data_IF_264470665254
#
_entry.id   IF_264470665254
#
_cell.length_a   1.000
_cell.length_b   1.000
_cell.length_c   1.000
_cell.angle_alpha   90.00
_cell.angle_beta   90.00
_cell.angle_gamma   90.00
#
_symmetry.space_group_name_H-M   'P 1'
#
loop_
_entity.id
_entity.type
_entity.pdbx_description
1 polymer ?
#
# COMPACT_ATOMS: atom_id res chain seq x y z
N UNK A 1 -12.63 -62.99 32.11
CA UNK A 1 -12.69 -61.85 32.23
C UNK A 1 -11.32 -61.80 31.91
N UNK A 2 -10.76 -60.56 31.15
CA UNK A 2 -11.34 -59.91 30.01
C UNK A 2 -10.60 -59.80 29.17
N UNK A 3 -10.75 -59.36 27.93
CA UNK A 3 -9.65 -59.07 26.64
C UNK A 3 -9.32 -57.70 26.88
N UNK A 4 -8.13 -57.82 26.02
CA UNK A 4 -7.59 -56.24 26.14
C UNK A 4 -6.82 -56.01 24.84
N UNK A 5 -7.70 -55.12 24.24
CA UNK A 5 -7.08 -54.93 22.70
C UNK A 5 -6.47 -53.12 23.21
N UNK A 6 -5.52 -53.72 22.21
CA UNK A 6 -4.72 -52.44 21.92
C UNK A 6 -5.29 -51.83 20.53
N UNK A 7 -5.92 -50.53 21.30
CA UNK A 7 -6.01 -49.47 20.31
C UNK A 7 -4.96 -48.37 19.69
N UNK A 8 -4.06 -49.03 18.80
CA UNK A 8 -3.55 -47.67 18.20
C UNK A 8 -4.04 -46.56 17.74
N UNK A 9 -3.90 -45.50 18.49
CA UNK A 9 -4.59 -44.31 17.86
C UNK A 9 -3.31 -43.59 16.60
N UNK A 10 -4.03 -43.76 15.44
CA UNK A 10 -3.58 -42.71 14.58
C UNK A 10 -3.55 -41.36 15.06
N UNK A 11 -2.12 -41.05 15.15
CA UNK A 11 -1.70 -39.42 14.96
C UNK A 11 -2.18 -38.72 13.86
N UNK A 12 -2.76 -38.63 13.31
CA UNK A 12 -3.20 -37.42 12.33
C UNK A 12 -2.65 -35.99 12.67
N UNK A 13 -1.33 -35.87 12.19
CA UNK A 13 -0.75 -34.57 11.88
C UNK A 13 -1.45 -33.75 11.02
N UNK A 14 -2.03 -33.19 11.29
CA UNK A 14 -2.79 -32.00 10.36
C UNK A 14 -1.74 -31.08 10.21
N UNK A 15 -1.09 -31.44 8.95
CA UNK A 15 -0.24 -30.67 7.91
C UNK A 15 -1.18 -28.95 8.13
N UNK A 16 -0.71 -27.75 8.25
CA UNK A 16 -1.57 -26.74 8.04
C UNK A 16 -1.54 -26.26 6.81
N UNK A 17 -2.81 -26.19 6.24
CA UNK A 17 -2.99 -25.97 4.84
C UNK A 17 -3.09 -24.21 4.30
N UNK A 18 -2.09 -22.97 5.40
CA UNK A 18 -2.31 -21.91 5.48
C UNK A 18 -1.36 -21.23 4.55
N UNK A 19 -0.32 -21.77 4.02
CA UNK A 19 1.38 -21.54 4.04
C UNK A 19 1.11 -21.12 2.00
N UNK A 20 0.17 -21.62 1.26
CA UNK A 20 0.07 -21.89 -0.53
C UNK A 20 0.32 -20.44 -1.30
N UNK A 21 -0.81 -19.40 -0.61
CA UNK A 21 -1.31 -18.27 -1.14
C UNK A 21 0.25 -17.33 -0.55
N UNK A 22 0.23 -17.20 0.52
CA UNK A 22 1.48 -16.16 0.94
C UNK A 22 2.90 -16.72 0.27
N UNK A 23 3.33 -17.78 0.14
CA UNK A 23 4.86 -18.04 -0.83
C UNK A 23 3.95 -18.14 -2.30
N UNK A 24 2.94 -18.31 -2.91
CA UNK A 24 2.88 -17.70 -3.91
C UNK A 24 2.74 -16.48 -4.47
N UNK A 25 2.52 -15.97 -3.65
CA UNK A 25 2.22 -13.85 -3.37
C UNK A 25 3.75 -13.70 -3.62
N UNK A 26 4.90 -14.21 -2.95
CA UNK A 26 5.84 -13.88 -2.08
C UNK A 26 6.64 -14.32 -3.88
N UNK A 27 6.30 -15.15 -4.19
CA UNK A 27 7.43 -15.20 -5.41
C UNK A 27 7.06 -14.33 -6.74
N UNK A 28 5.62 -14.22 -6.69
CA UNK A 28 5.17 -13.28 -7.99
C UNK A 28 5.71 -11.44 -7.38
N UNK A 29 5.81 -11.46 -6.25
CA UNK A 29 6.48 -9.93 -6.18
C UNK A 29 8.00 -9.70 -6.18
N UNK A 30 8.38 -11.05 -6.43
CA UNK A 30 10.13 -11.15 -6.34
C UNK A 30 10.91 -10.15 -7.20
N UNK A 31 11.51 -9.40 -7.16
CA UNK A 31 12.16 -8.11 -8.07
C UNK A 31 11.04 -7.56 -8.93
N UNK A 32 9.71 -7.31 -8.77
CA UNK A 32 8.71 -6.73 -9.17
C UNK A 32 9.46 -4.98 -8.73
N UNK A 33 9.54 -4.20 -9.92
CA UNK A 33 9.53 -2.74 -9.13
C UNK A 33 8.54 -1.92 -8.68
N UNK A 34 8.91 -1.06 -7.64
CA UNK A 34 7.91 -0.45 -6.61
C UNK A 34 8.49 1.25 -6.62
N UNK A 35 6.85 1.40 -6.89
CA UNK A 35 6.85 3.02 -7.12
C UNK A 35 6.47 3.76 -5.92
N UNK A 36 7.50 4.72 -5.22
CA UNK A 36 7.16 5.70 -3.77
C UNK A 36 6.62 6.63 -4.14
N UNK A 37 5.71 7.18 -3.26
CA UNK A 37 4.48 8.27 -3.80
C UNK A 37 4.36 9.00 -2.31
N UNK A 38 4.88 10.23 -2.37
CA UNK A 38 4.96 10.93 -1.64
C UNK A 38 3.56 11.93 -1.62
N UNK A 39 3.29 12.59 0.18
CA UNK A 39 2.71 13.25 0.60
C UNK A 39 2.41 14.74 0.29
N UNK A 40 1.47 15.61 0.63
CA UNK A 40 1.08 16.91 0.45
C UNK A 40 2.55 17.76 1.16
N UNK A 41 3.06 18.91 0.49
CA UNK A 41 4.48 19.06 0.75
C UNK A 41 5.87 18.14 0.96
N UNK A 42 5.49 17.03 0.24
CA UNK A 42 6.52 15.88 0.55
C UNK A 42 7.48 16.09 -1.04
N UNK A 43 8.73 15.21 -0.41
CA UNK A 43 9.38 15.32 -2.11
C UNK A 43 9.78 13.35 -2.22
N UNK A 44 10.36 12.81 -2.92
CA UNK A 44 11.34 12.18 -3.22
C UNK A 44 11.83 11.57 -2.22
N UNK A 45 12.76 12.72 -2.00
CA UNK A 45 13.85 12.16 -0.91
C UNK A 45 13.42 11.98 0.39
N UNK A 46 12.16 11.93 1.24
CA UNK A 46 11.63 11.26 2.01
C UNK A 46 11.72 9.74 2.41
N UNK A 47 11.65 9.30 1.04
CA UNK A 47 11.82 8.02 1.45
C UNK A 47 13.25 7.50 0.83
N UNK A 48 14.11 8.15 1.14
CA UNK A 48 15.68 7.79 0.41
C UNK A 48 16.07 6.46 1.54
N UNK A 49 15.88 6.04 2.98
CA UNK A 49 15.75 5.21 3.36
C UNK A 49 15.14 3.74 3.05
N UNK A 50 13.73 3.81 2.91
CA UNK A 50 12.99 3.35 2.02
C UNK A 50 13.04 2.37 0.70
N UNK A 51 13.79 3.65 0.06
CA UNK A 51 13.94 3.39 -1.69
C UNK A 51 15.37 2.57 -1.39
N UNK A 52 16.27 2.61 -0.39
CA UNK A 52 17.56 1.85 -0.34
C UNK A 52 17.50 0.36 0.02
N UNK A 53 16.05 0.30 1.65
CA UNK A 53 15.94 -1.00 2.02
C UNK A 53 15.44 -1.96 0.55
N UNK A 54 14.87 -1.70 -0.14
CA UNK A 54 13.88 -1.56 -1.35
C UNK A 54 14.45 -2.64 -2.24
N UNK A 55 15.77 -1.78 -2.44
CA UNK A 55 16.90 -2.01 -3.51
C UNK A 55 17.21 -2.94 -3.14
N UNK A 56 17.53 -3.07 -1.56
CA UNK A 56 18.73 -3.96 -1.05
C UNK A 56 17.59 -5.45 -0.75
N UNK A 57 16.39 -5.39 -1.02
CA UNK A 57 15.98 -6.69 -1.13
C UNK A 57 15.59 -6.93 -2.07
N UNK A 58 16.37 -6.23 -2.84
CA UNK A 58 16.41 -6.73 -4.75
C UNK A 58 15.02 -6.20 -5.55
N UNK A 59 14.32 -5.28 -4.96
CA UNK A 59 12.93 -4.73 -6.17
C UNK A 59 13.80 -3.86 -6.53
N UNK A 60 13.92 -3.23 -7.98
CA UNK A 60 13.65 -1.37 -8.13
C UNK A 60 13.22 -0.71 -7.74
N UNK A 61 13.65 0.10 -7.10
CA UNK A 61 12.46 1.30 -6.26
C UNK A 61 12.58 2.57 -7.06
N UNK A 62 11.36 3.31 -7.11
CA UNK A 62 11.86 4.83 -7.58
C UNK A 62 10.93 5.63 -7.11
N UNK A 63 11.09 6.90 -6.62
CA UNK A 63 10.30 7.43 -5.91
C UNK A 63 9.77 8.82 -7.11
N UNK A 64 8.31 8.95 -7.16
CA UNK A 64 8.27 10.11 -7.93
C UNK A 64 8.30 11.66 -7.22
N UNK A 65 8.18 12.63 -8.20
CA UNK A 65 8.36 13.85 -8.11
C UNK A 65 7.10 14.71 -8.29
N UNK A 66 6.28 14.79 -7.34
CA UNK A 66 4.93 14.94 -8.00
C UNK A 66 4.93 16.30 -8.87
N UNK A 67 3.96 16.62 -9.05
CA UNK A 67 3.50 18.01 -10.41
C UNK A 67 3.31 18.76 -9.43
N UNK A 68 2.78 18.46 -7.97
CA UNK A 68 2.04 19.39 -7.03
C UNK A 68 1.10 18.94 -6.23
N UNK A 69 -0.06 19.36 -6.01
CA UNK A 69 -1.05 18.99 -4.41
C UNK A 69 -2.63 18.78 -5.12
N UNK A 70 -2.49 18.67 -6.82
CA UNK A 70 -3.83 18.29 -6.79
C UNK A 70 -3.24 16.30 -7.43
N UNK A 71 -4.05 15.87 -6.67
CA UNK A 71 -4.29 14.28 -6.72
C UNK A 71 -4.30 13.75 -8.08
N UNK A 72 -5.67 13.98 -8.79
CA UNK A 72 -6.13 13.94 -9.82
C UNK A 72 -4.91 14.07 -11.22
N UNK A 73 -3.66 15.31 -10.47
CA UNK A 73 -3.07 15.44 -11.61
C UNK A 73 -1.64 14.80 -11.26
N UNK A 74 -1.90 14.32 -10.05
CA UNK A 74 -0.79 13.58 -9.55
C UNK A 74 -1.05 11.84 -9.75
N UNK A 75 -2.45 11.34 -10.07
CA UNK A 75 -2.42 10.37 -10.46
C UNK A 75 -2.17 9.76 -11.96
N UNK A 76 -2.60 11.12 -12.60
CA UNK A 76 -1.76 10.77 -14.48
C UNK A 76 -0.33 10.77 -14.24
N UNK A 77 0.40 11.52 -13.40
CA UNK A 77 1.86 11.40 -12.99
C UNK A 77 2.88 9.82 -12.85
N UNK A 78 1.58 9.47 -12.20
CA UNK A 78 1.78 7.94 -11.46
C UNK A 78 1.59 7.35 -12.57
N UNK A 79 0.45 6.96 -13.28
CA UNK A 79 0.26 6.24 -14.56
C UNK A 79 1.53 6.24 -15.99
N UNK A 80 1.99 7.80 -15.65
CA UNK A 80 2.77 7.51 -16.69
C UNK A 80 4.48 6.80 -15.82
N UNK A 81 4.78 7.02 -15.06
CA UNK A 81 5.83 6.98 -14.61
C UNK A 81 5.65 4.85 -14.41
N UNK A 82 4.32 4.17 -13.95
CA UNK A 82 3.62 3.16 -13.83
C UNK A 82 4.26 2.68 -15.62
N UNK A 83 3.75 3.21 -16.36
CA UNK A 83 4.42 2.63 -17.78
C UNK A 83 5.87 2.87 -18.07
N UNK A 84 6.16 3.51 -17.70
CA UNK A 84 7.97 3.80 -18.02
C UNK A 84 8.55 2.75 -17.20
N UNK A 85 8.42 2.19 -16.12
CA UNK A 85 8.97 1.17 -15.26
C UNK A 85 8.84 -0.16 -15.75
N UNK A 86 7.43 -0.14 -15.88
CA UNK A 86 7.39 -1.31 -16.72
C UNK A 86 7.94 -1.67 -17.82
N UNK A 87 8.12 -0.68 -18.63
CA UNK A 87 8.78 -1.19 -19.79
C UNK A 87 10.19 -1.37 -19.60
N UNK A 88 10.87 -0.47 -18.92
CA UNK A 88 12.22 -0.26 -18.37
C UNK A 88 12.87 -1.81 -17.65
N UNK A 89 11.88 -2.22 -16.99
CA UNK A 89 12.22 -3.64 -16.53
C UNK A 89 11.70 -4.69 -17.13
N UNK A 90 10.76 -4.66 -18.14
CA UNK A 90 10.03 -5.78 -18.79
C UNK A 90 9.22 -6.38 -17.95
N UNK A 91 8.51 -5.72 -17.10
CA UNK A 91 7.52 -6.29 -15.89
C UNK A 91 6.43 -6.21 -16.13
N UNK A 92 5.10 -7.25 -15.79
CA UNK A 92 3.73 -6.95 -16.08
C UNK A 92 3.41 -5.98 -14.91
N UNK A 93 3.74 -5.97 -13.97
CA UNK A 93 2.88 -4.84 -13.28
C UNK A 93 4.72 -4.04 -12.35
N UNK A 94 4.14 -3.38 -11.02
CA UNK A 94 4.58 -2.48 -10.09
C UNK A 94 3.97 -2.78 -9.18
N UNK A 95 4.40 -2.20 -8.33
CA UNK A 95 3.81 -2.18 -6.64
C UNK A 95 3.69 -0.65 -6.05
N UNK A 96 2.80 -0.28 -5.97
CA UNK A 96 3.06 0.95 -5.09
C UNK A 96 2.60 1.66 -3.62
N UNK A 97 3.66 2.18 -3.34
CA UNK A 97 3.68 2.74 -1.80
C UNK A 97 3.39 4.02 -1.91
N UNK A 98 2.34 4.74 -1.33
CA UNK A 98 1.75 5.91 -1.20
C UNK A 98 2.19 6.45 0.64
N UNK A 99 2.21 7.73 0.58
CA UNK A 99 2.53 8.12 1.86
C UNK A 99 1.48 9.20 2.18
N UNK A 100 0.68 9.69 3.04
CA UNK A 100 -0.33 10.09 3.34
C UNK A 100 -1.26 10.96 1.86
N UNK A 101 -1.23 11.87 1.15
CA UNK A 101 -1.91 12.21 -0.24
C UNK A 101 -1.76 11.57 -0.92
N UNK A 102 0.31 10.73 -1.25
CA UNK A 102 0.23 10.24 -2.44
C UNK A 102 -0.43 8.64 -2.01
N UNK A 103 -1.22 8.03 -1.43
CA UNK A 103 -2.00 6.96 -0.83
C UNK A 103 -3.47 7.17 -2.14
N UNK A 104 -4.16 8.46 -1.89
CA UNK A 104 -4.89 8.77 -2.46
C UNK A 104 -5.01 9.10 -3.87
N UNK A 105 -3.56 9.54 -3.88
CA UNK A 105 -3.57 9.94 -5.75
C UNK A 105 -3.34 8.68 -6.33
N UNK A 106 -2.58 7.89 -6.07
CA UNK A 106 -2.26 6.19 -6.31
C UNK A 106 -3.45 5.34 -6.08
N UNK A 107 -4.08 5.48 -5.33
CA UNK A 107 -5.70 4.55 -5.55
C UNK A 107 -6.51 5.40 -6.46
N UNK A 108 -6.72 6.60 -6.78
CA UNK A 108 -7.07 7.21 -8.06
C UNK A 108 -6.81 6.54 -9.08
N UNK A 109 -5.65 6.49 -9.51
CA UNK A 109 -5.01 6.06 -10.56
C UNK A 109 -4.86 4.48 -11.41
N UNK A 110 -5.57 3.67 -9.55
CA UNK A 110 -6.30 2.25 -9.44
C UNK A 110 -7.30 2.35 -10.08
N UNK A 111 -8.35 3.18 -9.24
CA UNK A 111 -10.19 3.19 -9.75
C UNK A 111 -10.10 3.83 -10.81
N UNK A 112 -9.78 4.83 -11.35
CA UNK A 112 -10.12 5.72 -13.03
C UNK A 112 -9.34 5.47 -13.44
N UNK A 113 -7.80 4.90 -13.88
CA UNK A 113 -6.98 5.07 -14.87
C UNK A 113 -6.55 3.74 -15.11
N UNK A 114 -7.66 2.74 -15.00
CA UNK A 114 -7.02 1.65 -15.09
C UNK A 114 -6.06 0.79 -14.76
N UNK A 115 -5.66 1.34 -13.48
CA UNK A 115 -4.01 0.94 -13.13
C UNK A 115 -4.28 -0.64 -12.43
N UNK A 116 -5.41 -1.63 -12.01
CA UNK A 116 -5.17 -2.18 -11.15
C UNK A 116 -5.11 -3.34 -12.03
N UNK A 117 -4.82 -3.44 -13.35
CA UNK A 117 -4.15 -4.17 -14.41
C UNK A 117 -2.46 -4.61 -14.44
N UNK A 118 -2.07 -2.90 -14.06
CA UNK A 118 -1.01 -3.23 -13.79
C UNK A 118 -0.14 -2.81 -12.63
N UNK A 119 -1.06 -2.95 -11.73
CA UNK A 119 -0.63 -2.90 -9.95
C UNK A 119 -0.39 -3.98 -9.47
N UNK A 120 0.19 -4.63 -8.72
CA UNK A 120 0.43 -6.06 -7.80
C UNK A 120 0.10 -5.46 -6.38
N UNK A 121 0.70 -4.70 -5.65
CA UNK A 121 0.09 -4.37 -4.36
C UNK A 121 -0.01 -2.84 -4.29
N UNK A 122 -0.95 -2.29 -3.28
CA UNK A 122 -0.67 -0.52 -3.13
C UNK A 122 -0.71 -1.83 -1.97
N UNK A 123 0.15 -0.16 -0.91
CA UNK A 123 0.53 -0.18 0.01
C UNK A 123 0.29 1.36 0.45
N UNK A 124 -0.81 1.70 1.81
CA UNK A 124 -1.06 3.05 2.14
C UNK A 124 -0.23 3.02 3.16
N UNK A 125 0.34 3.98 3.76
CA UNK A 125 1.13 4.90 5.05
C UNK A 125 0.27 5.86 5.41
N UNK A 126 -0.37 6.23 6.41
CA UNK A 126 -0.73 7.14 7.15
C UNK A 126 -1.97 8.00 6.28
N UNK A 127 -2.38 7.10 5.57
CA UNK A 127 -3.23 8.10 4.66
C UNK A 127 -4.68 7.69 4.76
N UNK A 128 -5.48 9.15 5.00
CA UNK A 128 -6.68 9.14 5.54
C UNK A 128 -7.53 8.26 4.03
N UNK A 129 -7.67 7.68 3.70
CA UNK A 129 -8.55 7.12 3.27
C UNK A 129 -10.23 7.48 2.31
N UNK A 130 -10.51 7.72 2.90
CA UNK A 130 -11.81 8.75 3.14
C UNK A 130 -11.66 10.26 3.12
N UNK A 131 -10.61 10.95 3.59
CA UNK A 131 -9.92 12.32 3.21
C UNK A 131 -9.56 12.89 4.26
N UNK A 132 -9.61 14.23 4.78
CA UNK A 132 -8.69 15.31 5.72
C UNK A 132 -9.78 16.45 6.01
N UNK A 133 -10.73 16.62 6.64
CA UNK A 133 -11.22 17.66 6.86
C UNK A 133 -10.28 18.96 6.29
N UNK A 134 -9.72 19.27 7.42
CA UNK A 134 -9.23 20.15 7.28
C UNK A 134 -8.50 20.70 5.85
N UNK A 135 -8.72 19.89 4.64
CA UNK A 135 -8.35 20.01 3.65
C UNK A 135 -9.51 21.06 2.96
N UNK A 136 -10.84 20.82 3.69
CA UNK A 136 -11.85 21.65 2.93
C UNK A 136 -11.88 23.31 3.19
N UNK A 137 -10.58 23.50 3.52
CA UNK A 137 -10.39 25.24 3.63
C UNK A 137 -9.24 25.40 2.96
N UNK A 138 -8.67 24.30 1.96
CA UNK A 138 -7.78 24.42 0.89
C UNK A 138 -8.45 24.50 -1.08
N UNK A 139 -7.44 25.50 -1.25
CA UNK A 139 -8.17 25.47 -2.88
C UNK A 139 -7.67 24.17 -3.43
N UNK A 140 -8.33 23.76 -4.69
CA UNK A 140 -8.32 22.07 -5.34
C UNK A 140 -6.49 21.71 -5.44
N UNK A 141 -5.73 22.94 -6.30
CA UNK A 141 -4.37 22.63 -6.81
C UNK A 141 -3.78 22.58 -5.16
N UNK A 142 -4.29 23.24 -4.25
CA UNK A 142 -3.09 23.09 -3.14
C UNK A 142 -3.57 22.44 -2.27
N UNK A 143 -3.81 21.03 -2.19
CA UNK A 143 -4.56 19.83 -1.45
C UNK A 143 -6.06 19.50 -0.85
N UNK A 144 -6.45 20.90 -1.62
CA UNK A 144 -8.23 21.13 -1.27
C UNK A 144 -9.21 19.79 -1.97
N UNK A 145 -8.78 18.48 -2.68
CA UNK A 145 -9.55 17.63 -2.81
C UNK A 145 -9.26 16.59 -2.40
N UNK A 146 -8.30 16.13 -1.21
CA UNK A 146 -8.26 15.53 -0.10
C UNK A 146 -9.61 15.86 1.02
N UNK A 147 -10.61 17.01 1.16
CA UNK A 147 -11.68 17.38 1.63
C UNK A 147 -12.67 16.03 1.62
N UNK A 148 -13.04 15.04 2.73
CA UNK A 148 -14.02 14.10 2.19
C UNK A 148 -15.33 14.51 1.11
N UNK A 149 -15.66 15.41 1.21
CA UNK A 149 -16.78 16.18 0.11
C UNK A 149 -16.14 16.72 -1.14
N UNK A 150 -15.11 16.70 -1.51
CA UNK A 150 -14.47 17.32 -2.54
C UNK A 150 -15.53 15.99 -3.86
N UNK A 151 -15.25 16.29 -5.00
CA UNK A 151 -15.62 15.55 -6.06
C UNK A 151 -15.09 14.28 -6.32
N UNK A 152 -13.70 15.07 -5.80
CA UNK A 152 -12.55 13.31 -6.29
C UNK A 152 -12.86 12.77 -5.24
N UNK A 153 -12.86 12.75 -3.86
CA UNK A 153 -13.06 12.08 -2.53
C UNK A 153 -14.17 11.32 -2.96
N UNK A 154 -15.43 11.72 -2.85
CA UNK A 154 -16.97 11.27 -4.06
C UNK A 154 -16.72 9.98 -4.21
N UNK A 155 -15.80 10.36 -5.81
CA UNK A 155 -15.97 9.24 -6.80
C UNK A 155 -14.77 8.36 -6.43
N UNK A 156 -13.82 8.72 -5.62
CA UNK A 156 -12.94 7.91 -4.88
C UNK A 156 -13.36 7.00 -3.94
N UNK A 157 -14.33 6.75 -3.41
CA UNK A 157 -15.14 6.32 -2.12
C UNK A 157 -16.09 5.91 -2.81
N UNK A 158 -16.85 6.14 -4.28
CA UNK A 158 -18.09 5.60 -4.48
C UNK A 158 -17.77 3.64 -4.59
N UNK A 159 -18.50 2.77 -5.08
CA UNK A 159 -18.65 1.56 -4.88
C UNK A 159 -17.74 1.36 -4.71
N UNK A 160 -17.30 -0.21 -5.24
CA UNK A 160 -15.92 -1.18 -4.47
C UNK A 160 -14.72 -0.43 -4.40
N UNK A 161 -13.89 -0.12 -3.47
CA UNK A 161 -13.06 0.88 -2.44
C UNK A 161 -11.51 -0.12 -2.93
N UNK A 162 -11.19 -1.18 -3.48
CA UNK A 162 -10.59 -2.24 -3.86
C UNK A 162 -10.55 -3.01 -4.74
N UNK A 163 -10.90 -2.68 -5.88
CA UNK A 163 -11.02 -3.23 -7.39
C UNK A 163 -9.88 -4.20 -7.78
N UNK A 164 -10.35 -5.00 -8.27
CA UNK A 164 -9.11 -5.84 -9.13
C UNK A 164 -8.38 -6.83 -8.57
N UNK A 165 -7.31 -7.56 -8.87
CA UNK A 165 -6.84 -8.31 -7.94
C UNK A 165 -5.19 -7.54 -7.86
N UNK A 166 -5.42 -6.18 -6.80
CA UNK A 166 -4.42 -5.77 -6.74
C UNK A 166 -4.58 -5.97 -5.07
N UNK A 167 -3.45 -6.39 -4.25
CA UNK A 167 -3.47 -6.82 -2.43
C UNK A 167 -3.02 -5.49 -2.43
N UNK A 168 -4.49 -4.51 -1.29
CA UNK A 168 -4.29 -3.48 -0.94
C UNK A 168 -3.58 -3.73 0.93
N UNK A 169 -3.13 -3.36 1.22
CA UNK A 169 -2.36 -2.93 2.46
C UNK A 169 -2.76 -1.71 3.35
N UNK A 170 -3.33 -1.58 4.20
CA UNK A 170 -3.21 0.10 4.96
C UNK A 170 -2.27 -0.22 5.93
N UNK A 171 -1.53 0.74 6.40
CA UNK A 171 -0.67 0.88 7.60
C UNK A 171 -0.83 2.01 8.12
N UNK A 172 -0.73 2.35 9.00
CA UNK A 172 -1.28 3.60 10.07
C UNK A 172 -0.28 3.99 11.58
N UNK A 173 0.30 4.98 11.69
CA UNK A 173 0.99 5.26 13.15
C UNK A 173 -0.15 5.41 14.38
N UNK A 174 0.31 5.07 15.37
CA UNK A 174 -0.70 5.44 16.65
C UNK A 174 -0.68 6.67 16.94
N UNK A 175 0.22 7.70 16.13
CA UNK A 175 0.29 9.07 16.26
C UNK A 175 -0.95 9.55 15.08
N UNK A 176 -1.13 8.98 14.28
CA UNK A 176 -2.28 9.58 13.15
C UNK A 176 -3.19 9.97 13.61
N UNK A 177 -4.05 11.03 12.99
CA UNK A 177 -5.00 11.47 13.17
C UNK A 177 -5.76 10.44 12.46
N UNK A 178 -5.80 10.10 11.45
CA UNK A 178 -6.37 9.16 10.45
C UNK A 178 -6.21 7.81 10.38
N UNK A 179 -5.39 7.34 11.84
CA UNK A 179 -4.92 6.15 12.09
C UNK A 179 -6.25 5.11 11.59
N UNK A 180 -7.66 5.22 12.66
CA UNK A 180 -8.92 4.48 12.51
C UNK A 180 -9.47 4.70 10.50
N UNK A 181 -9.06 5.36 9.71
CA UNK A 181 -9.30 5.61 8.66
C UNK A 181 -9.10 4.46 7.73
N UNK A 182 -10.08 3.67 7.04
CA UNK A 182 -9.57 2.61 6.23
C UNK A 182 -10.49 2.39 5.03
N UNK A 183 -10.67 1.29 3.98
CA UNK A 183 -11.53 1.13 2.99
C UNK A 183 -12.01 -0.43 3.56
N UNK A 184 -13.30 -0.82 3.07
CA UNK A 184 -13.53 -2.48 3.00
C UNK A 184 -12.68 -3.37 1.62
N UNK A 185 -12.31 -4.59 2.01
CA UNK A 185 -11.27 -5.56 1.42
C UNK A 185 -10.29 -5.74 1.43
N UNK A 186 -9.50 -4.55 2.13
CA UNK A 186 -7.96 -4.67 2.23
C UNK A 186 -7.74 -6.18 2.90
N UNK A 187 -6.21 -5.87 2.32
CA UNK A 187 -5.67 -7.86 2.39
C UNK A 187 -4.97 -7.69 4.31
N UNK A 188 -4.61 -6.98 4.56
CA UNK A 188 -4.20 -6.40 5.59
C UNK A 188 -4.21 -4.62 6.04
N UNK A 189 -4.47 -4.44 7.12
CA UNK A 189 -3.98 -3.32 8.26
C UNK A 189 -3.73 -3.68 9.14
N UNK A 190 -2.52 -2.49 9.46
CA UNK A 190 -1.63 -2.57 10.90
C UNK A 190 -1.73 -1.06 10.79
N UNK A 191 -1.35 -1.10 12.82
CA UNK A 191 -1.03 -0.11 13.29
C UNK A 191 0.55 0.18 13.76
N UNK A 192 1.47 1.06 13.76
CA UNK A 192 2.78 1.06 14.08
C UNK A 192 2.33 2.07 15.04
N UNK A 193 3.24 1.53 16.37
CA UNK A 193 3.31 2.79 17.45
C UNK A 193 4.51 3.95 17.40
N UNK A 194 3.55 5.22 17.52
CA UNK A 194 4.74 6.49 18.28
C UNK A 194 5.66 7.21 17.27
N UNK A 195 5.15 6.39 15.66
CA UNK A 195 6.00 7.46 14.64
C UNK A 195 5.33 8.49 14.08
N UNK A 196 6.01 9.60 14.39
CA UNK A 196 5.31 11.01 13.81
C UNK A 196 4.93 11.01 12.25
N UNK A 197 3.63 11.76 11.57
CA UNK A 197 3.23 11.29 10.39
C UNK A 197 4.05 11.76 9.29
N UNK A 198 5.07 12.73 9.68
CA UNK A 198 6.17 13.00 8.30
C UNK A 198 7.02 12.20 8.55
N UNK A 199 7.71 11.61 9.32
CA UNK A 199 8.71 10.44 9.53
C UNK A 199 8.46 8.79 8.83
N UNK A 200 7.15 8.51 8.71
CA UNK A 200 6.43 7.41 8.27
C UNK A 200 7.39 7.34 6.89
N UNK A 201 7.80 7.86 6.04
CA UNK A 201 8.30 6.75 4.92
C UNK A 201 10.08 6.67 5.20
N UNK A 202 10.53 7.51 6.09
CA UNK A 202 11.90 7.09 6.40
C UNK A 202 12.36 6.48 7.77
N UNK A 203 11.21 5.89 8.55
CA UNK A 203 11.36 5.27 9.58
C UNK A 203 11.30 3.70 9.46
N UNK A 204 12.44 3.14 10.24
CA UNK A 204 12.67 2.12 10.32
C UNK A 204 11.64 1.27 9.86
N UNK A 205 10.47 1.65 11.55
CA UNK A 205 8.96 0.40 11.70
C UNK A 205 8.51 0.57 10.14
N UNK A 206 8.23 1.32 9.43
CA UNK A 206 7.45 1.69 8.09
C UNK A 206 8.38 0.93 7.52
N UNK A 207 9.70 0.91 7.07
CA UNK A 207 10.14 0.55 6.05
C UNK A 207 10.33 -1.24 6.11
N UNK A 208 10.41 -1.59 7.13
CA UNK A 208 10.16 -3.34 7.53
C UNK A 208 8.56 -3.57 7.21
N UNK A 209 7.43 -2.64 7.66
CA UNK A 209 5.99 -3.38 7.57
C UNK A 209 5.71 -3.20 5.99
N UNK A 210 6.42 -2.48 5.19
CA UNK A 210 6.19 -2.27 3.60
C UNK A 210 7.07 -3.64 3.28
N UNK A 211 8.49 -3.81 3.50
CA UNK A 211 8.75 -4.81 2.83
C UNK A 211 7.99 -6.19 2.82
N UNK A 212 7.35 -6.65 4.64
CA UNK A 212 6.42 -7.49 4.70
C UNK A 212 5.08 -7.48 4.13
N UNK A 213 4.57 -6.03 4.19
CA UNK A 213 3.13 -6.11 3.07
C UNK A 213 3.43 -6.68 1.65
N UNK A 214 4.34 -6.34 1.03
CA UNK A 214 5.29 -6.52 -0.41
C UNK A 214 5.42 -8.07 -0.41
N UNK A 215 5.77 -8.22 0.52
CA UNK A 215 6.41 -9.90 0.18
C UNK A 215 4.75 -11.03 0.94
N UNK A 216 3.60 -10.00 0.76
CA UNK A 216 2.36 -10.94 0.77
C UNK A 216 2.29 -11.21 2.27
N UNK A 217 3.01 -10.68 2.97
CA UNK A 217 2.36 -10.52 4.78
C UNK A 217 1.54 -9.50 5.40
N UNK A 218 1.38 -9.64 6.78
CA UNK A 218 0.44 -8.80 7.22
C UNK A 218 1.37 -8.23 8.80
N UNK A 219 1.99 -7.22 8.21
CA UNK A 219 3.17 -6.25 9.58
C UNK A 219 1.83 -6.79 11.10
N UNK A 220 2.98 -7.13 11.59
CA UNK A 220 2.64 -6.97 13.89
C UNK A 220 2.36 -5.42 14.14
N UNK A 221 1.14 -5.55 14.73
CA UNK A 221 0.84 -3.98 15.17
C UNK A 221 1.81 -3.80 17.08
#
# INVERSE_FOLDING_TARGET
>A
MGRLLAGAGAVVLAAALSTSSGVAWARQSQGEPVILVHGWNGTPDSFAPMKAALQQAGHPAYAIDLPGEENIANANAIAALVEQVRQTHGADKVSLVGHSMGGLSARYYLKSLGGTTKTLSYVSMGTGQRGYWPACLLPAAQGGQMCPTSTFMTQLNSGDPTPGAVRYTVLASSLDETRNDTIDGVACRAELPGVPHAEEPGNAAFVDAVLTALGGGCPAA
#
